data_IF_933168449560
#
_entry.id   IF_933168449560
#
_cell.length_a   1.000
_cell.length_b   1.000
_cell.length_c   1.000
_cell.angle_alpha   90.00
_cell.angle_beta   90.00
_cell.angle_gamma   90.00
#
_symmetry.space_group_name_H-M   'P 1'
#
loop_
_entity.id
_entity.type
_entity.pdbx_description
1 polymer ?
#
# COMPACT_ATOMS: atom_id res chain seq x y z
N UNK A 1 24.72 9.35 28.42
CA UNK A 1 23.66 9.04 29.49
C UNK A 1 22.23 8.21 28.75
N UNK A 2 21.57 8.33 29.69
CA UNK A 2 19.98 7.15 29.32
C UNK A 2 18.63 7.88 29.72
N UNK A 3 17.81 8.81 28.73
CA UNK A 3 16.21 9.13 29.23
C UNK A 3 15.27 8.20 29.45
N UNK A 4 14.85 7.69 30.42
CA UNK A 4 14.27 6.56 30.61
C UNK A 4 12.44 6.89 30.66
N UNK A 5 11.96 5.72 30.15
CA UNK A 5 10.69 5.40 30.92
C UNK A 5 9.82 7.07 29.68
N UNK A 6 10.30 7.15 28.88
CA UNK A 6 9.60 7.78 27.89
C UNK A 6 8.11 7.19 27.62
N UNK A 7 7.19 8.43 27.22
CA UNK A 7 5.95 7.44 26.97
C UNK A 7 5.69 8.10 25.26
N UNK A 8 7.02 7.57 24.75
CA UNK A 8 6.68 7.42 22.74
C UNK A 8 6.58 6.49 22.19
N UNK A 9 6.14 6.11 21.27
CA UNK A 9 5.58 5.15 20.61
C UNK A 9 6.66 4.89 19.72
N UNK A 10 7.14 3.55 19.39
CA UNK A 10 7.99 3.12 18.54
C UNK A 10 8.04 3.92 16.84
N UNK A 11 6.61 3.65 16.83
CA UNK A 11 6.09 4.39 15.16
C UNK A 11 6.10 6.11 14.90
N UNK A 12 7.09 6.76 15.99
CA UNK A 12 6.84 8.42 16.17
C UNK A 12 8.36 8.29 16.23
N UNK A 13 9.00 7.71 16.86
CA UNK A 13 10.91 8.19 16.77
C UNK A 13 11.07 8.79 15.57
N UNK A 14 10.80 8.33 14.21
CA UNK A 14 11.62 8.72 13.21
C UNK A 14 11.01 10.39 12.77
N UNK A 15 9.81 10.46 13.23
CA UNK A 15 9.03 11.59 13.22
C UNK A 15 9.34 12.68 13.79
N UNK A 16 10.01 12.43 15.14
CA UNK A 16 10.47 12.97 16.50
C UNK A 16 11.64 13.64 16.31
N UNK A 17 12.24 13.17 15.53
CA UNK A 17 13.76 13.44 14.99
C UNK A 17 13.75 14.15 13.70
N UNK A 18 12.51 14.33 12.97
CA UNK A 18 12.11 14.52 11.64
C UNK A 18 11.78 16.35 12.41
N UNK A 19 11.06 16.11 12.94
CA UNK A 19 10.45 17.51 13.67
C UNK A 19 11.43 18.21 14.46
N UNK A 20 12.40 17.61 15.15
CA UNK A 20 13.71 18.01 15.74
C UNK A 20 14.18 19.17 14.72
N UNK A 21 14.57 18.54 13.17
CA UNK A 21 15.17 18.97 11.96
C UNK A 21 14.82 19.90 11.86
N UNK A 22 13.28 20.55 11.91
CA UNK A 22 12.38 20.98 11.26
C UNK A 22 12.96 22.61 12.25
N UNK A 23 12.89 22.34 13.58
CA UNK A 23 12.60 23.29 14.61
C UNK A 23 13.99 23.81 14.79
N UNK A 24 15.10 23.34 14.64
CA UNK A 24 15.95 23.81 14.26
C UNK A 24 16.82 24.51 13.25
N UNK A 25 15.80 24.26 12.52
CA UNK A 25 16.18 24.81 10.63
C UNK A 25 17.55 24.09 10.20
N UNK A 26 17.37 22.45 10.68
CA UNK A 26 19.05 21.82 9.56
C UNK A 26 19.11 21.95 8.04
N UNK A 27 19.50 22.12 7.83
CA UNK A 27 20.18 22.30 6.29
C UNK A 27 20.00 21.40 5.39
N UNK A 28 20.56 20.69 6.22
CA UNK A 28 20.64 18.98 4.89
C UNK A 28 20.40 17.95 6.37
N UNK A 29 19.59 17.04 6.22
CA UNK A 29 19.08 15.92 7.19
C UNK A 29 18.83 14.60 5.98
N UNK A 30 19.38 13.13 6.84
CA UNK A 30 18.84 12.39 6.00
C UNK A 30 18.36 11.49 7.67
N UNK A 31 17.16 10.77 8.11
CA UNK A 31 17.13 10.15 9.17
C UNK A 31 17.11 8.30 8.32
N UNK A 32 18.00 7.77 8.75
CA UNK A 32 17.82 6.58 8.47
C UNK A 32 16.99 5.47 9.26
N UNK A 33 16.24 4.29 8.59
CA UNK A 33 15.07 3.75 9.00
C UNK A 33 15.63 2.91 10.83
N UNK A 34 14.57 2.74 11.56
CA UNK A 34 14.42 2.65 13.03
C UNK A 34 14.64 0.76 12.64
N UNK A 35 16.08 0.29 12.89
CA UNK A 35 16.55 -0.66 12.47
C UNK A 35 16.78 -1.51 14.01
N UNK A 36 16.82 -2.91 13.87
CA UNK A 36 17.18 -4.04 15.21
C UNK A 36 17.72 -5.09 14.75
N UNK A 37 18.96 -5.45 15.61
CA UNK A 37 19.94 -6.68 15.20
C UNK A 37 18.80 -7.84 16.27
N UNK A 38 18.79 -7.57 17.09
CA UNK A 38 18.46 -8.42 18.28
C UNK A 38 16.98 -8.57 18.62
N UNK A 39 16.08 -7.43 18.32
CA UNK A 39 14.75 -7.36 18.61
C UNK A 39 14.57 -6.62 19.83
N UNK A 40 15.35 -5.97 20.76
CA UNK A 40 15.70 -5.43 21.85
C UNK A 40 16.25 -4.04 21.62
N UNK A 41 17.03 -3.81 21.07
CA UNK A 41 18.17 -2.53 20.94
C UNK A 41 17.61 -1.97 19.72
N UNK A 42 17.10 -1.23 18.95
CA UNK A 42 16.83 -0.25 18.06
C UNK A 42 17.41 0.56 17.72
N UNK A 43 17.88 1.22 16.64
CA UNK A 43 19.01 2.09 15.96
C UNK A 43 18.51 2.57 15.34
N UNK A 44 18.98 4.24 14.98
CA UNK A 44 18.90 5.08 13.89
C UNK A 44 19.83 5.70 14.03
N UNK A 45 20.26 5.73 12.24
CA UNK A 45 21.25 6.58 11.72
C UNK A 45 21.05 8.05 11.23
N UNK A 46 21.30 8.62 11.71
CA UNK A 46 21.15 9.93 11.24
C UNK A 46 22.83 11.21 10.91
N UNK A 47 22.44 11.50 9.79
CA UNK A 47 23.16 12.17 9.14
C UNK A 47 22.68 13.78 9.28
N UNK A 48 23.35 15.00 10.01
CA UNK A 48 22.50 16.28 9.95
C UNK A 48 23.59 17.23 9.39
N UNK A 49 23.73 18.11 8.68
CA UNK A 49 25.18 18.87 7.91
C UNK A 49 26.08 18.17 8.13
N UNK A 50 25.97 16.84 7.22
CA UNK A 50 27.95 16.18 7.14
C UNK A 50 28.37 15.64 8.32
N UNK A 51 27.14 15.24 9.79
CA UNK A 51 27.16 14.71 10.78
C UNK A 51 26.49 13.43 11.16
N UNK A 52 27.14 12.55 10.73
CA UNK A 52 26.67 11.29 10.77
C UNK A 52 27.35 10.47 12.15
N UNK A 53 25.63 9.66 12.82
CA UNK A 53 25.82 9.50 14.08
C UNK A 53 25.04 8.29 14.01
N UNK A 54 24.67 8.38 15.21
CA UNK A 54 23.33 6.90 15.54
C UNK A 54 22.49 7.19 17.44
N UNK A 55 21.66 7.06 16.98
CA UNK A 55 20.73 7.06 18.55
C UNK A 55 20.32 5.51 18.80
N UNK A 56 20.36 4.89 20.13
CA UNK A 56 19.75 3.94 20.27
C UNK A 56 18.76 3.74 20.75
N UNK A 57 17.79 3.21 20.96
CA UNK A 57 16.24 3.19 21.57
C UNK A 57 15.97 1.61 21.98
N UNK A 58 15.79 1.12 23.16
CA UNK A 58 14.80 0.28 24.53
C UNK A 58 13.44 0.63 24.30
N UNK A 59 12.78 -0.35 23.88
CA UNK A 59 11.11 -0.44 24.55
C UNK A 59 10.81 -1.68 25.13
N UNK A 60 10.31 -0.98 26.34
CA UNK A 60 9.81 -1.98 26.98
C UNK A 60 8.33 -2.15 27.08
N UNK A 61 7.44 -3.11 27.46
CA UNK A 61 5.94 -3.37 27.07
C UNK A 61 6.03 -3.33 28.64
N UNK A 62 4.91 -2.26 29.26
CA UNK A 62 4.46 -2.33 30.70
C UNK A 62 3.16 -3.07 31.02
N UNK A 63 3.11 -3.29 32.34
CA UNK A 63 1.19 -3.81 32.40
C UNK A 63 0.07 -3.19 31.66
N UNK A 64 -0.08 -2.93 30.74
CA UNK A 64 -1.51 -1.69 30.94
C UNK A 64 -1.36 -1.73 28.93
N UNK A 65 -0.14 -2.24 28.00
CA UNK A 65 -0.19 -1.64 27.20
C UNK A 65 0.31 -0.11 26.53
N UNK A 66 0.89 0.29 27.76
CA UNK A 66 2.18 1.58 27.38
C UNK A 66 3.09 1.02 27.49
N UNK A 67 3.81 1.77 26.42
CA UNK A 67 5.31 1.56 25.74
C UNK A 67 5.75 2.74 26.44
N UNK A 68 7.03 1.90 27.20
CA UNK A 68 8.20 2.62 27.84
C UNK A 68 9.40 2.97 27.13
N UNK A 69 9.34 4.00 26.52
CA UNK A 69 11.15 4.26 25.64
C UNK A 69 12.31 4.53 26.52
N UNK A 70 13.51 3.61 26.70
CA UNK A 70 14.71 4.72 26.60
C UNK A 70 15.18 5.23 25.44
N UNK A 71 15.96 6.27 25.79
CA UNK A 71 16.84 6.71 24.65
C UNK A 71 17.73 6.54 25.46
N UNK A 72 19.02 6.00 24.28
CA UNK A 72 20.45 5.64 24.83
C UNK A 72 21.97 6.72 24.45
N UNK A 73 22.37 7.72 24.80
CA UNK A 73 23.00 8.49 24.22
C UNK A 73 24.58 8.68 24.96
N UNK A 74 25.54 8.69 24.00
CA UNK A 74 26.89 8.80 24.53
C UNK A 74 27.64 7.72 24.25
N UNK A 75 26.97 6.84 22.83
CA UNK A 75 27.94 6.17 21.79
C UNK A 75 28.13 6.75 20.62
N UNK A 76 29.52 6.42 20.18
CA UNK A 76 29.59 6.85 18.98
C UNK A 76 30.40 8.67 19.03
N UNK A 77 30.05 9.14 17.52
CA UNK A 77 30.57 10.42 17.32
C UNK A 77 29.08 11.41 17.53
N UNK A 78 29.37 12.96 18.34
CA UNK A 78 28.43 13.91 17.59
C UNK A 78 27.80 13.62 19.17
N UNK A 79 28.16 13.80 20.46
CA UNK A 79 26.98 13.20 21.36
C UNK A 79 26.29 14.51 22.52
N UNK A 80 26.86 15.71 21.87
CA UNK A 80 26.27 16.80 22.35
C UNK A 80 24.72 16.83 21.11
N UNK A 81 24.86 16.64 19.92
CA UNK A 81 23.81 16.66 19.05
C UNK A 81 22.68 15.30 19.57
N UNK A 82 23.16 14.17 19.76
CA UNK A 82 22.41 13.05 20.33
C UNK A 82 21.54 13.65 21.48
N UNK A 83 22.53 14.56 22.57
CA UNK A 83 21.49 14.40 23.82
C UNK A 83 20.47 15.62 23.38
N UNK A 84 20.57 17.16 22.50
CA UNK A 84 20.10 17.60 22.19
C UNK A 84 18.86 16.35 21.62
N UNK A 85 18.83 15.77 20.92
CA UNK A 85 17.91 15.38 19.97
C UNK A 85 16.82 14.39 21.52
N UNK A 86 17.55 13.97 22.06
CA UNK A 86 17.07 12.80 23.04
C UNK A 86 16.36 13.95 23.80
N UNK A 87 16.36 15.03 24.82
CA UNK A 87 15.97 16.08 25.19
C UNK A 87 14.16 16.75 24.36
N UNK A 88 15.07 17.13 23.59
CA UNK A 88 13.97 17.28 22.42
C UNK A 88 13.02 16.00 22.53
N UNK A 89 12.99 14.90 22.23
CA UNK A 89 12.16 13.73 21.95
C UNK A 89 11.83 13.90 23.54
N UNK A 90 12.37 13.72 24.41
CA UNK A 90 11.73 13.86 25.89
C UNK A 90 10.59 14.73 26.40
N UNK A 91 10.81 15.83 25.72
CA UNK A 91 10.53 17.30 26.43
C UNK A 91 9.11 16.68 25.84
N UNK A 92 8.87 16.73 24.07
CA UNK A 92 7.70 16.63 23.35
C UNK A 92 7.00 15.49 22.89
N UNK A 93 7.53 14.43 23.75
CA UNK A 93 6.91 13.31 23.96
C UNK A 93 5.45 13.41 25.11
N UNK A 94 5.73 14.08 25.86
CA UNK A 94 4.77 14.58 26.56
C UNK A 94 3.30 15.22 26.48
N UNK A 95 3.72 15.81 25.51
CA UNK A 95 2.56 17.06 24.66
C UNK A 95 2.00 15.72 23.20
N UNK A 96 1.57 14.62 23.98
CA UNK A 96 0.58 13.64 23.05
C UNK A 96 -0.75 15.06 23.78
N UNK A 97 -1.24 15.52 22.62
CA UNK A 97 -2.10 16.00 23.02
C UNK A 97 -3.56 15.43 23.08
N UNK A 98 -4.12 16.16 24.26
CA UNK A 98 -5.51 15.01 25.16
C UNK A 98 -6.10 14.65 23.54
N UNK A 99 -6.36 15.01 22.50
CA UNK A 99 -6.76 15.17 21.07
C UNK A 99 -6.50 13.95 20.63
N UNK A 100 -5.15 13.76 21.00
CA UNK A 100 -4.27 12.18 20.58
C UNK A 100 -4.63 11.05 21.29
N UNK A 101 -4.90 11.66 23.04
CA UNK A 101 -5.39 10.44 24.03
C UNK A 101 -6.49 10.27 23.21
N UNK A 102 -7.38 10.66 23.24
CA UNK A 102 -8.92 10.83 23.11
C UNK A 102 -9.13 9.89 21.54
N UNK A 103 -8.42 10.34 20.47
CA UNK A 103 -7.86 9.70 19.45
C UNK A 103 -8.09 8.30 19.45
N UNK A 104 -6.99 7.85 20.15
CA UNK A 104 -6.87 6.49 20.35
C UNK A 104 -7.51 6.10 21.09
N UNK A 105 -8.21 6.44 22.13
CA UNK A 105 -9.36 5.66 22.71
C UNK A 105 -10.60 5.33 21.55
N UNK A 106 -10.87 6.44 20.88
CA UNK A 106 -11.58 6.51 20.43
C UNK A 106 -11.34 5.33 19.18
N UNK A 107 -10.45 5.13 18.82
CA UNK A 107 -9.37 4.32 17.61
C UNK A 107 -9.37 2.73 18.81
N UNK A 108 -9.06 2.67 19.69
CA UNK A 108 -9.71 1.45 20.33
C UNK A 108 -10.64 1.10 20.63
N UNK A 109 -11.42 2.20 20.98
CA UNK A 109 -13.32 1.70 20.58
C UNK A 109 -13.78 1.19 19.18
N UNK A 110 -13.00 2.11 18.39
CA UNK A 110 -13.24 1.57 16.63
C UNK A 110 -12.60 -0.02 16.36
N UNK A 111 -11.57 0.24 16.89
CA UNK A 111 -11.05 -1.10 16.67
C UNK A 111 -12.02 -2.36 17.29
N UNK A 112 -12.16 -2.44 18.62
CA UNK A 112 -13.04 -3.16 19.90
C UNK A 112 -14.41 -3.26 18.87
N UNK A 113 -14.71 -2.79 18.11
CA UNK A 113 -16.25 -2.34 17.73
C UNK A 113 -15.96 -2.96 16.16
N UNK A 114 -14.76 -2.56 15.21
CA UNK A 114 -14.42 -3.15 14.12
C UNK A 114 -14.80 -5.16 14.42
N UNK A 115 -15.66 -5.72 12.67
CA UNK A 115 -15.33 -6.86 12.84
C UNK A 115 -13.97 -7.77 13.30
N UNK A 116 -13.93 -8.84 13.98
CA UNK A 116 -12.41 -9.35 13.95
C UNK A 116 -11.92 -9.78 12.19
N UNK A 117 -10.91 -9.31 12.82
CA UNK A 117 -9.85 -9.82 11.38
C UNK A 117 -9.61 -10.61 11.05
N UNK A 118 -10.87 -11.61 11.14
CA UNK A 118 -10.91 -12.73 10.60
C UNK A 118 -12.36 -13.21 9.86
N UNK A 119 -12.81 -11.99 9.56
CA UNK A 119 -14.59 -12.42 8.85
C UNK A 119 -14.34 -12.44 7.65
N UNK A 120 -14.76 -13.57 7.09
CA UNK A 120 -14.54 -13.52 5.37
C UNK A 120 -14.94 -12.70 4.35
N UNK A 121 -14.52 -12.73 3.65
CA UNK A 121 -14.89 -11.99 2.36
C UNK A 121 -15.32 -13.36 1.81
N UNK A 122 -16.85 -12.93 1.56
CA UNK A 122 -18.16 -13.83 0.81
C UNK A 122 -18.43 -13.24 -0.68
N UNK A 123 -18.35 -14.25 -1.20
CA UNK A 123 -18.82 -13.62 -2.74
C UNK A 123 -20.00 -14.62 -2.85
N UNK A 124 -21.16 -14.60 -3.45
CA UNK A 124 -22.33 -15.55 -3.71
C UNK A 124 -22.12 -15.79 -5.32
N UNK A 125 -22.51 -17.08 -5.83
CA UNK A 125 -22.86 -17.56 -7.20
C UNK A 125 -21.53 -17.09 -7.83
N UNK A 126 -20.53 -17.54 -7.05
CA UNK A 126 -19.17 -17.81 -7.78
C UNK A 126 -19.39 -19.36 -8.81
N UNK A 127 -19.20 -19.79 -9.75
CA UNK A 127 -18.93 -21.00 -10.19
C UNK A 127 -17.22 -21.38 -10.50
N UNK A 128 -16.87 -22.66 -11.04
CA UNK A 128 -15.72 -22.94 -10.86
C UNK A 128 -14.91 -22.54 -11.81
N UNK A 129 -15.28 -21.89 -12.44
CA UNK A 129 -14.70 -21.45 -13.60
C UNK A 129 -13.88 -19.88 -12.97
N UNK A 130 -14.91 -19.35 -12.59
CA UNK A 130 -14.21 -18.33 -11.78
C UNK A 130 -13.40 -18.17 -10.71
N UNK A 131 -13.30 -19.46 -10.07
CA UNK A 131 -12.49 -20.06 -9.23
C UNK A 131 -10.99 -20.18 -9.37
N UNK A 132 -10.98 -21.08 -10.30
CA UNK A 132 -9.72 -21.81 -11.01
C UNK A 132 -9.04 -20.02 -11.54
N UNK A 133 -10.27 -19.18 -12.35
CA UNK A 133 -9.30 -18.09 -12.91
C UNK A 133 -8.79 -17.17 -11.43
N UNK A 134 -9.23 -17.04 -10.57
CA UNK A 134 -8.98 -16.19 -9.47
C UNK A 134 -7.54 -16.96 -8.67
N UNK A 135 -7.39 -18.21 -8.76
CA UNK A 135 -5.98 -19.40 -8.19
C UNK A 135 -5.46 -19.09 -9.58
N UNK A 136 -5.26 -18.90 -10.89
CA UNK A 136 -4.81 -18.75 -11.78
C UNK A 136 -3.78 -17.46 -12.07
N UNK A 137 -4.53 -16.32 -11.70
CA UNK A 137 -4.39 -14.86 -11.37
C UNK A 137 -3.01 -14.71 -10.32
N UNK A 138 -3.55 -15.39 -9.21
CA UNK A 138 -3.05 -15.36 -7.86
C UNK A 138 -1.93 -15.69 -8.41
N UNK A 139 -1.59 -17.32 -8.91
CA UNK A 139 -0.32 -18.23 -9.20
C UNK A 139 0.73 -16.66 -10.08
N UNK A 140 0.29 -16.51 -11.25
CA UNK A 140 0.94 -15.63 -11.93
C UNK A 140 1.47 -14.61 -11.62
N UNK A 141 1.55 -14.17 -10.30
CA UNK A 141 1.57 -12.85 -10.08
C UNK A 141 3.05 -12.56 -9.06
N UNK A 142 3.86 -11.74 -8.96
CA UNK A 142 5.39 -11.74 -8.23
C UNK A 142 5.70 -11.87 -6.79
N UNK A 143 4.20 -11.88 -6.31
CA UNK A 143 4.04 -11.88 -4.65
C UNK A 143 3.82 -13.27 -4.39
N UNK A 144 3.02 -14.31 -5.50
CA UNK A 144 3.13 -15.72 -4.77
C UNK A 144 4.42 -16.28 -4.67
N UNK A 145 3.94 -17.48 -3.55
CA UNK A 145 5.06 -18.14 -3.24
C UNK A 145 4.57 -19.12 -3.25
N UNK A 146 3.63 -19.94 -2.48
CA UNK A 146 3.53 -21.48 -2.87
C UNK A 146 1.48 -21.58 -2.64
N UNK A 147 1.34 -22.63 -2.92
CA UNK A 147 -0.32 -22.83 -2.32
C UNK A 147 -0.23 -24.42 -2.27
N UNK A 148 -0.64 -24.56 -0.63
CA UNK A 148 -1.10 -26.11 -0.47
C UNK A 148 -2.46 -26.19 -0.99
N UNK A 149 -3.44 -27.51 -1.12
CA UNK A 149 -4.55 -27.82 -1.35
C UNK A 149 -4.60 -29.00 0.50
N UNK A 150 -5.31 -28.14 0.67
CA UNK A 150 -6.21 -28.81 1.72
C UNK A 150 -7.28 -29.71 1.82
N UNK A 151 -8.37 -29.68 0.63
CA UNK A 151 -9.20 -29.91 0.04
C UNK A 151 -9.64 -29.61 -1.31
N UNK A 152 -9.93 -30.56 -2.18
CA UNK A 152 -10.08 -30.59 -3.49
C UNK A 152 -11.38 -31.65 -3.80
N UNK A 153 -12.38 -31.61 -3.45
CA UNK A 153 -13.54 -32.15 -3.42
C UNK A 153 -14.53 -31.92 -4.53
N UNK A 154 -15.81 -32.66 -4.94
CA UNK A 154 -16.55 -32.01 -5.79
C UNK A 154 -17.31 -30.81 -5.36
N UNK A 155 -18.20 -31.13 -3.99
CA UNK A 155 -18.05 -30.03 -3.03
C UNK A 155 -17.67 -28.89 -3.01
N UNK A 156 -16.68 -29.07 -2.19
CA UNK A 156 -15.80 -28.07 -1.68
C UNK A 156 -14.42 -28.16 -2.05
N UNK A 157 -13.52 -27.11 -2.16
CA UNK A 157 -12.23 -26.84 -2.51
C UNK A 157 -11.92 -25.70 -1.41
N UNK A 158 -10.74 -26.06 -0.42
CA UNK A 158 -9.84 -25.50 0.01
C UNK A 158 -8.59 -25.09 -0.47
N UNK A 159 -7.82 -24.45 -0.40
CA UNK A 159 -6.58 -23.92 -0.80
C UNK A 159 -5.81 -22.65 0.23
N UNK A 160 -5.26 -22.70 0.71
CA UNK A 160 -4.19 -21.66 1.87
C UNK A 160 -2.76 -21.44 1.00
N UNK A 161 -3.07 -20.75 0.38
CA UNK A 161 -1.93 -19.54 -0.25
C UNK A 161 -0.86 -18.69 0.51
N UNK A 162 0.36 -18.64 -0.11
CA UNK A 162 0.94 -18.14 0.40
C UNK A 162 2.26 -17.29 0.04
N UNK A 163 2.09 -15.89 0.13
CA UNK A 163 3.08 -14.75 -0.55
C UNK A 163 4.31 -14.43 0.41
N UNK A 164 5.17 -14.08 -0.73
CA UNK A 164 6.92 -14.00 -0.58
C UNK A 164 6.75 -13.45 0.38
N UNK A 165 6.25 -12.43 1.03
CA UNK A 165 6.17 -11.55 2.39
C UNK A 165 5.75 -12.34 3.60
N UNK A 166 5.52 -13.84 3.51
CA UNK A 166 5.09 -14.49 4.90
C UNK A 166 3.91 -14.28 4.80
N UNK A 167 3.01 -13.76 3.96
CA UNK A 167 1.50 -13.57 4.72
C UNK A 167 0.59 -15.05 3.97
N UNK A 168 -0.46 -15.16 4.45
CA UNK A 168 -1.40 -16.32 4.00
C UNK A 168 -2.81 -15.94 4.12
N UNK A 169 -3.46 -16.59 2.80
CA UNK A 169 -4.86 -16.67 2.87
C UNK A 169 -5.49 -17.90 2.36
N UNK A 170 -7.04 -18.16 2.97
CA UNK A 170 -7.32 -19.38 2.88
C UNK A 170 -8.62 -19.53 1.81
N UNK A 171 -8.56 -19.66 0.74
CA UNK A 171 -9.50 -19.60 -0.63
C UNK A 171 -9.98 -21.15 -0.65
N UNK A 172 -11.60 -20.47 0.14
CA UNK A 172 -12.35 -21.61 0.38
C UNK A 172 -13.77 -21.51 -1.13
N UNK A 173 -14.09 -22.59 -1.56
CA UNK A 173 -14.62 -22.64 -2.63
C UNK A 173 -16.45 -23.61 -2.43
N UNK A 174 -17.45 -23.05 -1.80
CA UNK A 174 -18.57 -24.18 -1.71
C UNK A 174 -19.23 -24.49 -2.76
N UNK A 175 -19.22 -25.53 -3.44
CA UNK A 175 -19.58 -26.16 -4.72
C UNK A 175 -21.01 -26.72 -4.38
N UNK A 176 -22.07 -25.86 -4.64
CA UNK A 176 -23.54 -26.39 -4.83
C UNK A 176 -24.32 -25.94 -6.32
N UNK A 177 -25.13 -27.01 -6.54
CA UNK A 177 -25.58 -26.70 -8.51
C UNK A 177 -26.94 -25.53 -8.05
N UNK A 178 -27.03 -24.82 -6.69
CA UNK A 178 -28.17 -24.26 -6.78
C UNK A 178 -27.36 -22.59 -6.13
N UNK A 179 -26.37 -22.69 -5.31
CA UNK A 179 -25.42 -21.15 -5.38
C UNK A 179 -24.46 -21.83 -4.56
N UNK A 180 -23.27 -21.53 -5.02
CA UNK A 180 -22.07 -21.90 -5.34
C UNK A 180 -21.55 -20.31 -4.54
N UNK A 181 -20.44 -20.46 -3.43
CA UNK A 181 -19.91 -19.20 -3.04
C UNK A 181 -18.44 -19.10 -2.43
N UNK A 182 -18.13 -18.47 -3.13
CA UNK A 182 -16.47 -17.77 -2.60
C UNK A 182 -15.93 -17.72 -1.36
N UNK A 183 -15.23 -18.10 -0.37
CA UNK A 183 -14.87 -17.42 0.65
C UNK A 183 -13.46 -17.19 0.78
N UNK A 184 -12.82 -15.70 0.97
CA UNK A 184 -11.82 -15.28 1.38
C UNK A 184 -10.96 -15.10 2.57
N UNK A 185 -10.29 -15.78 3.55
CA UNK A 185 -9.91 -15.72 4.79
C UNK A 185 -8.33 -15.13 4.85
N UNK A 186 -8.77 -14.34 5.44
CA UNK A 186 -6.78 -13.75 5.76
C UNK A 186 -6.93 -12.41 6.51
N UNK A 187 -5.61 -12.27 6.60
CA UNK A 187 -5.31 -10.51 6.91
C UNK A 187 -5.37 -9.34 5.51
N UNK A 188 -6.26 -8.19 5.75
CA UNK A 188 -6.26 -7.56 4.85
C UNK A 188 -5.07 -6.88 4.85
N UNK A 189 -4.04 -7.56 4.22
CA UNK A 189 -2.51 -7.25 3.49
C UNK A 189 -2.61 -7.45 1.96
N UNK A 190 -1.30 -7.58 1.15
CA UNK A 190 -1.29 -7.35 -0.14
C UNK A 190 -2.01 -8.91 -0.93
N UNK A 191 -1.79 -9.91 -0.32
CA UNK A 191 -2.27 -10.99 -0.55
C UNK A 191 -4.07 -11.36 -0.60
N UNK A 192 -4.64 -11.12 0.31
CA UNK A 192 -5.55 -10.67 0.20
C UNK A 192 -6.49 -9.69 -0.48
N UNK A 193 -5.73 -8.04 -0.64
CA UNK A 193 -6.52 -7.45 -1.17
C UNK A 193 -5.91 -7.34 -2.85
N UNK A 194 -5.61 -8.38 -3.43
CA UNK A 194 -4.87 -8.64 -4.64
C UNK A 194 -6.17 -9.34 -5.20
N UNK A 195 -6.35 -10.48 -4.09
CA UNK A 195 -7.69 -11.55 -4.12
C UNK A 195 -9.01 -10.69 -4.42
N UNK A 196 -9.35 -9.96 -3.74
CA UNK A 196 -10.40 -8.75 -3.78
C UNK A 196 -10.57 -8.36 -5.08
N UNK A 197 -9.25 -7.86 -5.32
CA UNK A 197 -9.15 -6.92 -6.75
C UNK A 197 -9.53 -7.80 -7.82
N UNK A 198 -8.67 -9.35 -8.05
CA UNK A 198 -8.94 -9.99 -9.17
C UNK A 198 -10.34 -10.01 -8.87
N UNK A 199 -10.96 -10.41 -8.02
CA UNK A 199 -12.51 -10.79 -7.88
C UNK A 199 -13.49 -9.51 -8.47
N UNK A 200 -13.11 -8.23 -8.58
CA UNK A 200 -13.60 -7.40 -8.86
C UNK A 200 -13.45 -7.38 -10.46
N UNK A 201 -12.33 -8.04 -11.19
CA UNK A 201 -12.13 -7.93 -12.72
C UNK A 201 -13.01 -9.22 -12.70
N UNK A 202 -13.52 -10.30 -12.30
CA UNK A 202 -13.49 -11.87 -13.02
C UNK A 202 -15.50 -11.13 -12.73
N UNK A 203 -16.26 -10.90 -11.65
CA UNK A 203 -17.02 -10.45 -11.66
C UNK A 203 -18.18 -9.10 -11.86
N UNK A 204 -19.36 -9.00 -11.63
CA UNK A 204 -20.07 -7.71 -11.83
C UNK A 204 -19.84 -7.17 -10.73
N UNK A 205 -20.44 -5.39 -11.10
CA UNK A 205 -19.86 -4.48 -9.96
C UNK A 205 -20.92 -5.19 -8.83
N UNK A 206 -22.35 -5.56 -9.11
CA UNK A 206 -23.40 -5.69 -7.98
C UNK A 206 -22.94 -6.79 -7.05
N UNK A 207 -22.57 -8.02 -7.32
CA UNK A 207 -22.07 -8.89 -6.87
C UNK A 207 -20.86 -9.07 -5.86
N UNK A 208 -19.70 -8.07 -6.40
CA UNK A 208 -18.41 -7.22 -5.69
C UNK A 208 -18.88 -6.16 -4.20
N UNK A 209 -20.13 -5.78 -5.07
CA UNK A 209 -20.51 -4.36 -3.83
C UNK A 209 -21.04 -5.15 -2.61
N UNK A 210 -22.13 -6.03 -3.29
CA UNK A 210 -22.61 -6.54 -1.90
C UNK A 210 -21.67 -7.70 -1.21
N UNK A 211 -20.87 -8.42 -1.80
CA UNK A 211 -19.61 -9.11 -0.65
C UNK A 211 -18.92 -7.89 0.29
N UNK A 212 -18.76 -6.75 -0.65
CA UNK A 212 -17.98 -5.92 0.15
C UNK A 212 -18.33 -4.74 1.07
N UNK A 213 -19.79 -4.72 0.59
CA UNK A 213 -20.76 -4.09 1.85
C UNK A 213 -21.01 -5.03 3.08
N UNK A 214 -20.98 -6.48 2.28
CA UNK A 214 -21.20 -7.44 3.64
C UNK A 214 -19.61 -7.30 4.83
N UNK A 215 -18.62 -7.22 3.95
CA UNK A 215 -17.54 -7.63 4.96
C UNK A 215 -17.14 -6.17 5.45
N UNK A 216 -17.48 -4.84 5.31
CA UNK A 216 -17.11 -3.87 5.81
C UNK A 216 -18.10 -3.40 6.44
N UNK A 217 -19.53 -3.60 6.21
CA UNK A 217 -21.10 -3.35 7.37
C UNK A 217 -21.36 -2.06 6.64
N UNK A 218 -20.91 -1.99 5.07
CA UNK A 218 -21.46 -0.68 4.06
C UNK A 218 -23.05 -1.08 3.93
N UNK A 219 -23.64 0.04 3.43
CA UNK A 219 -24.63 -0.07 2.27
C UNK A 219 -24.56 0.33 0.95
N UNK A 220 -23.71 0.80 0.32
CA UNK A 220 -23.34 1.44 -0.73
C UNK A 220 -24.17 0.43 -2.05
N UNK A 221 -25.04 1.49 -3.34
CA UNK A 221 -25.06 1.01 -4.43
C UNK A 221 -24.17 1.26 -5.46
N UNK A 222 -24.73 0.08 -6.22
CA UNK A 222 -24.08 0.04 -7.41
C UNK A 222 -24.33 1.58 -8.34
N UNK A 223 -24.89 2.13 -8.36
CA UNK A 223 -25.55 3.10 -8.45
C UNK A 223 -24.79 4.31 -8.30
N UNK A 224 -24.99 4.73 -7.30
CA UNK A 224 -23.91 5.48 -6.38
C UNK A 224 -22.57 5.64 -6.83
N UNK A 225 -21.65 3.98 -6.77
CA UNK A 225 -20.56 3.89 -7.18
C UNK A 225 -20.20 4.34 -8.72
N UNK A 226 -21.43 3.90 -9.49
CA UNK A 226 -21.09 4.08 -11.13
C UNK A 226 -21.10 5.62 -11.23
N UNK A 227 -22.24 6.05 -10.73
CA UNK A 227 -22.22 7.74 -10.49
C UNK A 227 -21.19 8.28 -10.37
N UNK A 228 -20.10 7.99 -9.20
CA UNK A 228 -19.20 8.56 -8.97
C UNK A 228 -17.84 8.59 -9.72
N UNK A 229 -18.06 7.28 -10.48
CA UNK A 229 -16.79 6.51 -11.48
C UNK A 229 -17.29 7.74 -12.93
N UNK A 230 -18.26 8.24 -13.01
CA UNK A 230 -19.00 8.43 -14.50
C UNK A 230 -18.66 10.16 -14.23
N UNK A 231 -18.63 10.45 -13.33
CA UNK A 231 -18.12 11.72 -12.38
C UNK A 231 -16.94 11.81 -12.35
N UNK A 232 -15.91 11.02 -11.98
CA UNK A 232 -14.27 11.27 -12.23
C UNK A 232 -13.89 11.14 -13.63
N UNK A 233 -14.33 10.47 -13.96
CA UNK A 233 -14.25 9.88 -15.89
C UNK A 233 -14.90 10.28 -16.87
N UNK A 234 -15.59 11.82 -17.07
CA UNK A 234 -16.18 12.18 -18.41
C UNK A 234 -15.85 11.86 -19.23
N UNK A 235 -13.80 11.55 -19.73
CA UNK A 235 -13.66 11.26 -20.72
C UNK A 235 -13.30 9.51 -21.48
N UNK A 236 -12.55 9.32 -19.57
CA UNK A 236 -11.87 8.08 -20.21
C UNK A 236 -12.89 6.76 -19.86
N UNK A 237 -14.25 7.27 -19.27
CA UNK A 237 -15.16 6.11 -19.03
C UNK A 237 -15.68 5.37 -20.47
N UNK A 238 -15.60 5.98 -21.09
CA UNK A 238 -16.10 5.06 -22.98
C UNK A 238 -15.00 4.42 -23.39
N UNK A 239 -13.60 4.88 -22.92
CA UNK A 239 -12.43 3.93 -23.51
C UNK A 239 -12.12 2.75 -22.91
N UNK A 240 -12.13 3.13 -21.12
CA UNK A 240 -12.44 1.85 -20.83
C UNK A 240 -12.78 0.73 -20.79
N UNK A 241 -11.55 -0.39 -20.87
CA UNK A 241 -12.09 -2.10 -20.80
C UNK A 241 -13.00 -2.22 -19.41
N UNK A 242 -13.89 -3.25 -19.67
CA UNK A 242 -14.99 -3.65 -18.45
C UNK A 242 -13.99 -4.36 -17.35
N UNK A 243 -12.91 -4.23 -17.59
CA UNK A 243 -12.05 -4.98 -16.03
C UNK A 243 -11.48 -3.75 -15.10
N UNK A 244 -10.81 -2.94 -16.04
CA UNK A 244 -10.03 -1.35 -15.69
C UNK A 244 -11.53 -0.72 -15.10
N UNK A 245 -12.47 -0.87 -15.33
CA UNK A 245 -13.59 -0.21 -15.20
C UNK A 245 -14.22 -0.18 -13.56
N UNK A 246 -14.19 -1.76 -13.75
CA UNK A 246 -14.33 -2.46 -12.22
C UNK A 246 -13.63 -2.34 -11.46
N UNK A 247 -12.16 -2.89 -11.71
CA UNK A 247 -11.37 -2.38 -10.66
C UNK A 247 -11.28 -1.01 -9.94
N UNK A 248 -11.60 0.15 -10.80
CA UNK A 248 -11.60 1.33 -10.52
C UNK A 248 -12.88 1.79 -9.48
N UNK A 249 -13.97 1.11 -10.25
CA UNK A 249 -15.23 1.39 -9.05
C UNK A 249 -14.87 0.37 -7.81
N UNK A 250 -13.87 -0.40 -7.66
CA UNK A 250 -13.67 -1.15 -6.59
C UNK A 250 -12.38 -0.12 -5.56
N UNK A 251 -11.85 0.83 -6.10
CA UNK A 251 -11.07 1.28 -5.68
C UNK A 251 -11.77 2.50 -4.92
N UNK A 252 -12.91 3.03 -5.60
CA UNK A 252 -13.73 3.83 -4.91
C UNK A 252 -14.57 3.45 -3.92
N UNK A 253 -15.10 2.24 -3.78
CA UNK A 253 -15.54 1.74 -2.68
C UNK A 253 -14.52 2.09 -1.62
N UNK A 254 -13.18 1.53 -1.81
CA UNK A 254 -12.30 1.33 -1.02
C UNK A 254 -12.06 2.38 -0.24
N UNK A 255 -12.04 3.89 -1.24
CA UNK A 255 -11.46 4.74 -1.05
C UNK A 255 -12.71 5.60 0.60
N UNK A 256 -14.17 5.04 0.74
CA UNK A 256 -15.26 5.26 1.36
C UNK A 256 -15.46 4.16 2.60
N UNK A 257 -14.20 3.10 2.34
CA UNK A 257 -13.62 2.83 4.22
C UNK A 257 -13.21 3.72 5.27
N UNK A 258 -14.31 4.20 5.76
CA UNK A 258 -13.13 5.01 6.99
C UNK A 258 -12.52 4.43 8.22
N UNK A 259 -12.18 2.59 8.01
CA UNK A 259 -12.34 2.01 9.62
C UNK A 259 -10.74 2.38 9.32
N UNK A 260 -10.36 2.77 10.53
CA UNK A 260 -8.81 3.06 10.84
C UNK A 260 -7.79 1.94 11.13
N UNK A 261 -7.08 1.68 10.37
CA UNK A 261 -5.82 0.58 10.03
C UNK A 261 -4.42 1.28 10.29
N UNK A 262 -3.30 0.08 10.74
CA UNK A 262 -2.05 0.82 10.94
C UNK A 262 -1.44 0.58 9.42
N UNK A 263 -2.04 0.30 8.57
CA UNK A 263 -1.53 -0.05 7.40
C UNK A 263 -2.68 0.12 6.43
N UNK A 264 -2.83 1.56 5.82
CA UNK A 264 -3.99 1.45 4.80
C UNK A 264 -3.48 1.39 3.40
N UNK A 265 -2.61 0.73 2.70
CA UNK A 265 -1.85 -0.08 1.85
C UNK A 265 -2.92 -0.64 0.88
N UNK A 266 -3.81 -1.37 1.18
CA UNK A 266 -4.46 -2.04 1.00
C UNK A 266 -5.70 -0.93 -0.11
N UNK A 267 -5.84 -0.11 0.67
CA UNK A 267 -7.13 0.71 0.12
C UNK A 267 -6.53 1.26 -1.66
N UNK A 268 -5.53 1.67 -1.80
CA UNK A 268 -5.15 2.06 -3.29
C UNK A 268 -5.12 0.65 -3.88
N UNK A 269 -4.36 -0.35 -3.62
CA UNK A 269 -3.96 -1.53 -4.51
C UNK A 269 -4.95 -1.87 -5.69
N UNK A 270 -6.63 -1.78 -5.56
CA UNK A 270 -7.04 -1.58 -6.60
C UNK A 270 -7.10 -0.34 -7.73
N UNK A 271 -7.07 0.55 -6.91
CA UNK A 271 -6.44 1.71 -7.65
C UNK A 271 -5.29 1.80 -8.81
N UNK A 272 -4.20 1.33 -8.43
CA UNK A 272 -2.94 0.81 -8.73
C UNK A 272 -2.83 0.08 -10.18
N UNK A 273 -3.84 -1.07 -9.16
CA UNK A 273 -3.73 -2.42 -10.73
C UNK A 273 -4.37 -1.73 -11.75
N UNK A 274 -5.73 -0.91 -11.55
CA UNK A 274 -6.52 -0.53 -12.37
C UNK A 274 -5.72 0.82 -13.72
N UNK A 275 -4.64 1.03 -13.22
CA UNK A 275 -3.80 2.18 -13.29
C UNK A 275 -2.75 1.28 -14.46
N UNK A 276 -2.37 0.14 -13.97
CA UNK A 276 -1.31 -0.44 -14.50
C UNK A 276 -2.56 -1.70 -15.49
N UNK A 277 -3.21 -1.30 -15.59
CA UNK A 277 -4.22 -2.20 -16.09
C UNK A 277 -4.48 -1.15 -17.76
N UNK A 278 -4.83 -0.38 -17.09
CA UNK A 278 -4.55 0.94 -18.41
C UNK A 278 -3.82 1.39 -19.12
N UNK A 279 -2.23 1.27 -18.79
CA UNK A 279 -1.13 1.46 -19.19
C UNK A 279 -0.73 0.20 -20.16
N UNK A 280 -0.61 -0.97 -19.60
CA UNK A 280 -0.79 -2.16 -20.35
C UNK A 280 -1.90 -2.04 -21.90
N UNK A 281 -3.14 -2.02 -21.25
CA UNK A 281 -3.73 -1.24 -22.48
C UNK A 281 -3.72 -0.29 -23.38
N UNK A 282 -2.97 0.86 -23.52
CA UNK A 282 -2.72 1.88 -24.35
C UNK A 282 -1.53 1.33 -25.04
N UNK A 283 -0.56 0.58 -24.17
CA UNK A 283 0.75 -0.06 -24.98
C UNK A 283 0.32 -1.06 -25.84
N UNK A 284 -0.52 -1.96 -25.62
CA UNK A 284 -1.00 -3.36 -26.46
C UNK A 284 -1.65 -2.32 -27.56
N UNK A 285 -2.61 -1.54 -27.84
CA UNK A 285 -3.55 -0.30 -28.39
C UNK A 285 -2.67 0.22 -29.41
N UNK A 286 -1.38 0.72 -28.98
CA UNK A 286 -0.25 1.07 -30.04
C UNK A 286 0.79 -0.07 -30.65
N UNK A 287 0.63 -0.98 -30.31
CA UNK A 287 1.31 -2.47 -31.09
C UNK A 287 2.66 -1.86 -30.16
N UNK A 288 2.94 -2.06 -28.90
CA UNK A 288 3.72 -2.39 -28.33
C UNK A 288 3.98 -3.98 -28.27
N UNK A 289 5.12 -4.37 -27.95
CA UNK A 289 5.36 -6.05 -27.74
C UNK A 289 6.11 -6.20 -26.48
N UNK A 290 5.44 -7.51 -25.88
CA UNK A 290 5.98 -7.51 -24.59
C UNK A 290 5.60 -6.18 -23.38
N UNK A 291 4.33 -6.23 -23.69
CA UNK A 291 3.83 -4.84 -22.19
C UNK A 291 4.07 -5.22 -21.16
N UNK A 292 4.25 -6.92 -20.80
CA UNK A 292 4.09 -7.25 -19.02
C UNK A 292 6.18 -7.25 -18.84
N UNK A 293 6.75 -7.13 -19.59
CA UNK A 293 7.84 -6.14 -19.48
C UNK A 293 8.52 -4.60 -18.74
N UNK A 294 7.91 -4.29 -19.37
CA UNK A 294 8.08 -2.53 -19.82
C UNK A 294 9.15 -2.18 -19.89
N UNK A 295 9.88 -2.90 -20.86
CA UNK A 295 11.13 -2.49 -21.81
C UNK A 295 11.42 -1.57 -22.54
N UNK A 296 10.05 -0.87 -22.55
CA UNK A 296 9.63 0.56 -23.61
C UNK A 296 10.04 2.13 -22.76
N UNK A 297 10.68 1.39 -21.61
CA UNK A 297 10.47 2.93 -20.73
C UNK A 297 12.18 2.75 -20.20
N UNK A 298 12.62 3.99 -20.32
CA UNK A 298 14.18 4.07 -20.33
C UNK A 298 14.16 5.14 -19.25
N UNK A 299 15.40 5.20 -18.70
CA UNK A 299 15.79 5.92 -17.68
C UNK A 299 16.28 7.45 -18.38
N UNK A 300 15.80 8.61 -17.99
CA UNK A 300 15.76 10.28 -18.49
C UNK A 300 17.39 10.10 -18.10
N UNK A 301 18.07 10.84 -19.02
CA UNK A 301 19.76 11.07 -19.39
C UNK A 301 19.61 12.06 -19.43
N UNK A 302 21.18 13.04 -18.49
CA UNK A 302 21.44 14.72 -19.36
C UNK A 302 21.93 14.48 -20.43
N UNK A 303 22.37 15.48 -20.96
CA UNK A 303 23.57 15.32 -22.55
C UNK A 303 24.73 14.72 -21.68
N UNK A 304 25.04 14.55 -20.78
CA UNK A 304 26.04 13.78 -20.80
C UNK A 304 26.16 12.16 -20.66
N UNK A 305 25.05 12.13 -20.92
CA UNK A 305 24.18 10.51 -21.05
C UNK A 305 24.29 9.68 -19.10
N UNK A 306 23.97 10.77 -17.91
CA UNK A 306 24.33 10.51 -16.91
C UNK A 306 22.63 10.12 -16.76
N UNK A 307 22.33 9.01 -15.87
CA UNK A 307 20.47 9.60 -15.38
C UNK A 307 20.36 10.57 -14.52
N UNK A 308 19.25 11.16 -15.11
CA UNK A 308 18.58 11.73 -13.98
C UNK A 308 17.68 11.33 -13.26
N UNK A 309 18.15 11.66 -11.79
CA UNK A 309 16.83 10.81 -10.54
C UNK A 309 16.11 9.38 -10.99
N UNK A 310 14.98 9.27 -10.45
CA UNK A 310 14.67 8.07 -10.71
C UNK A 310 13.34 7.96 -11.98
N UNK A 311 13.21 9.00 -12.89
CA UNK A 311 12.48 9.36 -13.63
C UNK A 311 12.81 8.30 -15.02
N UNK A 312 11.42 7.85 -15.44
CA UNK A 312 11.82 6.60 -17.18
C UNK A 312 10.86 7.22 -17.93
N UNK A 313 11.30 7.45 -19.10
CA UNK A 313 10.42 7.74 -20.01
C UNK A 313 10.09 6.76 -21.05
N UNK A 314 8.73 6.82 -21.83
CA UNK A 314 8.57 5.51 -22.71
C UNK A 314 9.68 6.27 -24.42
N UNK A 315 10.58 5.30 -24.52
CA UNK A 315 11.55 5.69 -25.97
C UNK A 315 11.15 5.71 -26.95
N UNK A 316 10.08 5.50 -27.37
CA UNK A 316 9.20 5.20 -29.08
C UNK A 316 7.63 5.88 -28.86
N UNK A 317 8.38 7.35 -28.99
CA UNK A 317 7.06 9.00 -28.89
C UNK A 317 6.72 8.88 -30.46
N UNK A 318 6.86 7.96 -31.49
CA UNK A 318 5.89 8.39 -32.58
C UNK A 318 4.91 7.15 -32.85
N UNK A 319 5.18 6.23 -31.99
CA UNK A 319 3.56 5.54 -31.92
C UNK A 319 2.42 6.34 -31.11
N UNK A 320 2.66 6.90 -30.22
CA UNK A 320 1.67 8.30 -29.94
C UNK A 320 1.19 9.44 -30.46
N UNK A 321 1.98 9.38 -31.57
CA UNK A 321 1.71 10.86 -32.84
C UNK A 321 2.39 12.00 -32.46
N UNK A 322 3.36 12.03 -31.81
CA UNK A 322 3.96 12.56 -31.04
C UNK A 322 2.76 13.50 -30.20
N UNK A 323 2.02 13.34 -29.39
CA UNK A 323 1.30 13.71 -28.75
C UNK A 323 2.09 13.98 -27.66
N UNK A 324 2.48 15.39 -27.11
CA UNK A 324 3.32 15.60 -26.11
C UNK A 324 2.12 15.27 -24.57
N UNK A 325 1.12 15.31 -25.02
CA UNK A 325 0.07 15.26 -23.42
C UNK A 325 -0.09 13.77 -23.54
N UNK A 326 -0.27 13.12 -24.31
CA UNK A 326 -0.23 11.45 -23.82
C UNK A 326 0.54 10.71 -24.01
N UNK A 327 1.88 11.18 -24.23
CA UNK A 327 3.36 10.71 -23.83
C UNK A 327 3.52 11.00 -22.24
N UNK A 328 3.26 12.46 -22.06
CA UNK A 328 3.53 12.61 -20.33
C UNK A 328 3.03 11.85 -19.59
N UNK A 329 1.25 11.70 -20.31
CA UNK A 329 0.46 11.06 -19.40
C UNK A 329 1.27 9.95 -19.39
N UNK A 330 1.51 8.69 -20.41
CA UNK A 330 2.07 7.69 -20.28
C UNK A 330 3.27 6.83 -19.35
N UNK A 331 3.97 8.26 -19.63
CA UNK A 331 5.51 8.50 -18.82
C UNK A 331 5.14 8.23 -17.17
N UNK A 332 3.86 9.43 -17.23
CA UNK A 332 4.04 9.96 -15.32
C UNK A 332 3.09 8.87 -15.01
N UNK A 333 2.19 7.57 -15.35
CA UNK A 333 1.54 6.41 -15.59
C UNK A 333 2.68 5.18 -14.94
N UNK A 334 3.78 5.06 -15.88
CA UNK A 334 4.60 4.78 -15.58
C UNK A 334 5.15 4.52 -14.32
N UNK A 335 5.91 6.19 -14.30
CA UNK A 335 6.73 6.40 -13.06
C UNK A 335 6.06 6.21 -12.01
N UNK A 336 4.45 6.01 -11.65
CA UNK A 336 3.66 6.08 -10.54
C UNK A 336 3.40 4.72 -9.92
N UNK A 337 3.50 3.75 -11.34
CA UNK A 337 3.42 2.07 -11.12
C UNK A 337 4.49 1.61 -10.77
N UNK A 338 5.76 2.19 -11.23
CA UNK A 338 7.25 1.98 -10.83
C UNK A 338 7.42 2.15 -9.80
N UNK A 339 7.25 3.69 -8.84
CA UNK A 339 7.76 3.78 -7.78
C UNK A 339 6.26 3.31 -6.27
N UNK A 340 5.13 3.83 -6.61
CA UNK A 340 4.13 2.90 -5.70
C UNK A 340 4.13 1.32 -5.61
N UNK A 341 4.23 1.11 -6.95
CA UNK A 341 3.86 -0.47 -6.47
C UNK A 341 5.05 -1.41 -5.84
N UNK A 342 6.55 -0.47 -6.00
CA UNK A 342 7.66 -1.33 -5.28
C UNK A 342 7.80 -0.98 -3.85
N UNK A 343 7.31 -0.05 -3.82
CA UNK A 343 7.59 0.78 -2.37
C UNK A 343 6.40 0.00 -1.67
N UNK A 344 5.18 -0.13 -1.80
CA UNK A 344 3.95 -0.57 -1.59
C UNK A 344 3.77 -1.84 -1.16
N UNK A 345 4.22 -2.52 -2.22
CA UNK A 345 4.12 -4.03 -2.24
C UNK A 345 4.64 -4.88 -2.19
N UNK A 346 6.00 -4.61 -2.32
CA UNK A 346 7.51 -5.12 -2.17
C UNK A 346 7.79 -4.84 -0.69
N UNK A 347 8.14 -5.86 -0.09
CA UNK A 347 9.43 -5.94 0.66
C UNK A 347 10.62 -5.99 0.50
N UNK A 348 11.40 -4.76 0.58
CA UNK A 348 12.59 -5.39 0.43
C UNK A 348 13.25 -5.79 1.48
N UNK A 349 14.89 -6.85 1.40
CA UNK A 349 15.30 -7.77 2.05
C UNK A 349 15.48 -6.56 3.32
N UNK A 350 15.30 -7.27 4.68
CA UNK A 350 15.56 -6.08 5.72
C UNK A 350 17.21 -5.54 6.24
N UNK A 351 17.53 -6.23 5.61
CA UNK A 351 19.62 -5.85 5.90
C UNK A 351 19.70 -4.89 4.56
N UNK A 352 19.15 -4.11 3.56
CA UNK A 352 19.23 -3.49 2.39
C UNK A 352 19.28 -2.05 3.02
N UNK A 353 20.77 -1.33 3.15
CA UNK A 353 20.58 0.48 2.89
C UNK A 353 19.48 0.41 2.03
N UNK A 354 18.34 0.68 2.22
CA UNK A 354 17.57 1.04 1.27
C UNK A 354 16.25 0.70 1.10
N UNK A 355 15.46 0.51 2.33
CA UNK A 355 14.22 0.05 2.61
C UNK A 355 13.18 1.21 1.85
N UNK A 356 12.90 0.51 1.08
CA UNK A 356 11.76 1.41 -0.07
C UNK A 356 10.39 1.34 1.04
N UNK A 357 10.76 -0.11 1.21
CA UNK A 357 9.24 -0.82 1.78
C UNK A 357 8.41 0.74 2.57
N UNK A 358 6.60 1.20 2.01
CA UNK A 358 6.12 2.11 2.89
C UNK A 358 4.75 2.06 3.48
N UNK A 359 4.55 1.62 4.37
CA UNK A 359 2.90 1.53 5.08
C UNK A 359 2.43 3.01 4.60
N UNK A 360 1.39 2.54 4.13
CA UNK A 360 0.37 3.87 4.42
C UNK A 360 -0.45 4.46 5.60
N UNK A 361 -0.36 5.90 5.54
CA UNK A 361 -1.29 6.22 6.66
C UNK A 361 -2.50 6.20 5.92
N UNK A 362 -3.71 6.72 6.39
CA UNK A 362 -4.74 6.76 5.87
C UNK A 362 -4.85 8.52 4.83
N UNK A 363 -4.41 9.36 5.69
CA UNK A 363 -4.02 10.19 5.42
C UNK A 363 -3.19 10.73 3.64
N UNK A 364 -2.52 9.72 3.46
CA UNK A 364 -1.77 9.42 2.07
C UNK A 364 -2.37 8.64 1.09
N UNK A 365 -3.64 8.03 1.37
CA UNK A 365 -4.53 6.96 1.17
C UNK A 365 -5.14 8.28 -0.50
N UNK A 366 -5.95 9.58 -0.49
CA UNK A 366 -6.62 9.99 -1.19
C UNK A 366 -5.46 10.45 -2.27
N UNK A 367 -4.63 11.35 -1.44
CA UNK A 367 -3.63 11.85 -3.11
C UNK A 367 -3.26 10.63 -4.03
N UNK A 368 -3.14 10.00 -3.63
CA UNK A 368 -2.38 8.72 -4.47
C UNK A 368 -4.08 7.88 -5.26
N UNK A 369 -5.07 7.83 -4.54
CA UNK A 369 -6.21 7.83 -5.35
C UNK A 369 -6.59 8.85 -6.44
N UNK A 370 -6.54 10.10 -6.03
CA UNK A 370 -6.92 11.00 -6.59
C UNK A 370 -5.63 11.45 -8.07
N UNK A 371 -4.51 11.72 -7.55
CA UNK A 371 -3.43 11.39 -8.68
C UNK A 371 -3.91 10.15 -9.89
N UNK A 372 -4.18 9.28 -9.60
CA UNK A 372 -3.84 7.68 -10.34
C UNK A 372 -5.89 8.11 -10.75
N UNK A 373 -6.55 8.50 -10.45
CA UNK A 373 -7.49 9.39 -11.43
C UNK A 373 -7.24 9.99 -11.92
N UNK A 374 -6.43 10.91 -12.23
CA UNK A 374 -6.50 12.50 -12.67
C UNK A 374 -5.68 11.86 -14.12
N UNK A 375 -4.80 10.75 -13.91
CA UNK A 375 -3.71 10.77 -14.99
C UNK A 375 -4.51 9.49 -15.72
N UNK A 376 -5.25 8.79 -15.66
CA UNK A 376 -6.35 8.19 -16.23
C UNK A 376 -7.12 9.09 -17.16
N UNK A 377 -7.82 10.02 -16.51
CA UNK A 377 -8.72 10.79 -17.38
C UNK A 377 -7.95 11.96 -18.12
N UNK A 378 -7.01 12.60 -17.93
CA UNK A 378 -6.21 13.18 -18.19
C UNK A 378 -5.46 12.83 -19.96
N UNK A 379 -5.12 11.59 -19.92
CA UNK A 379 -4.77 10.70 -21.66
C UNK A 379 -5.94 10.55 -22.70
N UNK A 380 -7.19 10.97 -22.27
CA UNK A 380 -8.65 11.04 -22.96
C UNK A 380 -9.04 12.52 -22.51
N UNK A 381 -8.45 13.66 -21.92
CA UNK A 381 -9.09 14.88 -22.01
C UNK A 381 -8.17 15.92 -23.21
#
# INVERSE_FOLDING_TARGET
MSYKNIKLDRSRIVSSIYDFCINKSVGNYKIGALTSSDGIRYRINVDMDDKEFFIDFHFVMSKGNEYKTTIQTGQGNYLELQEEIATFITENAGNISEDYIKLNKEFEKTLSECKKSNDPLVYKKIDKTIFNKLIDMIKNDNFFSSLDIIKDEETVKIFKIYSTDGNEVTVTHFINNASSTLMIQGKPFLLFSACSAYMAELIDNKTNIDALNSYYGTSFTKEEIEAEYNSIFPNAKNHLNTKIKRTLCQALQNRRDMASMFDCTHLVFSALRGLEGHLRYLLDSKGFMNVDTFNMFDPVKNSLGEKIGGTLQCIHYPKFGNDMNKIACVNETYNMIFILRNSLFHWNKPNILGDTTKLLERSEVEPILVQTFEIIEKYFA
#
